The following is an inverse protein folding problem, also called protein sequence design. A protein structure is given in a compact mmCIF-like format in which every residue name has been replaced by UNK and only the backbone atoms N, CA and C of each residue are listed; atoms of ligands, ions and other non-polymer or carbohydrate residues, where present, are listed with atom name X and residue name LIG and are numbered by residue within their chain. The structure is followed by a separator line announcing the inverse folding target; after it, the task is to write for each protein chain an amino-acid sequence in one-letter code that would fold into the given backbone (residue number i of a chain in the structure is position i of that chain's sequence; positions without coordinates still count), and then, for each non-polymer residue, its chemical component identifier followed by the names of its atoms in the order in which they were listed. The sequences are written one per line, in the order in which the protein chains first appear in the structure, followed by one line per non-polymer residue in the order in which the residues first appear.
data_IF_479344475611
#
_entry.id   IF_479344475611
#
_cell.length_a   1.000
_cell.length_b   1.000
_cell.length_c   1.000
_cell.angle_alpha   90.00
_cell.angle_beta   90.00
_cell.angle_gamma   90.00
#
_symmetry.space_group_name_H-M   'P 1'
#
loop_
_entity.id
_entity.type
_entity.pdbx_description
1 polymer ?
#
# COMPACT_ATOMS: atom_id res chain seq x y z
N UNK A 1 79.24 -131.00 -33.46
CA UNK A 1 78.05 -131.29 -34.41
C UNK A 1 76.92 -132.42 -34.83
N UNK A 2 77.42 -133.69 -35.41
CA UNK A 2 77.53 -135.36 -35.23
C UNK A 2 76.53 -135.40 -34.29
N UNK A 3 77.54 -135.36 -32.65
CA UNK A 3 76.92 -135.32 -31.63
C UNK A 3 74.87 -134.66 -31.49
N UNK A 4 74.55 -133.66 -31.73
CA UNK A 4 73.80 -132.41 -32.21
C UNK A 4 72.80 -132.73 -32.59
N UNK A 5 73.27 -133.50 -34.17
CA UNK A 5 72.36 -133.89 -35.08
C UNK A 5 71.46 -135.25 -34.47
N UNK A 6 72.47 -136.20 -33.90
CA UNK A 6 72.00 -137.65 -33.44
C UNK A 6 71.05 -136.95 -32.30
N UNK A 7 71.13 -136.12 -31.28
CA UNK A 7 69.81 -136.18 -29.96
C UNK A 7 68.97 -136.03 -30.40
N UNK A 8 69.04 -134.67 -31.93
CA UNK A 8 67.77 -134.11 -32.76
C UNK A 8 66.99 -135.29 -32.89
N UNK A 9 67.75 -136.16 -33.93
CA UNK A 9 67.62 -137.31 -34.55
C UNK A 9 66.23 -138.59 -34.00
N UNK A 10 67.15 -139.04 -32.64
CA UNK A 10 66.80 -140.07 -31.98
C UNK A 10 66.00 -139.44 -31.19
N UNK A 11 65.58 -138.26 -30.36
CA UNK A 11 65.05 -138.22 -29.34
C UNK A 11 64.03 -136.92 -29.08
N UNK A 12 64.12 -136.08 -30.15
CA UNK A 12 63.69 -134.85 -30.46
C UNK A 12 62.59 -135.14 -31.52
N UNK A 13 62.85 -135.21 -32.54
CA UNK A 13 61.77 -135.62 -33.86
C UNK A 13 61.12 -136.62 -33.37
N UNK A 14 60.95 -137.84 -32.26
CA UNK A 14 59.87 -138.71 -32.21
C UNK A 14 58.93 -138.10 -31.11
N UNK A 15 59.73 -137.39 -30.02
CA UNK A 15 58.66 -136.53 -29.82
C UNK A 15 57.77 -135.45 -29.87
N UNK A 16 58.34 -134.83 -31.01
CA UNK A 16 57.48 -133.78 -32.22
C UNK A 16 56.93 -134.41 -33.15
N UNK A 17 57.00 -135.32 -33.47
CA UNK A 17 55.70 -136.22 -34.20
C UNK A 17 54.73 -136.77 -33.47
N UNK A 18 55.01 -137.33 -32.06
CA UNK A 18 53.93 -137.48 -31.08
C UNK A 18 53.30 -136.61 -30.22
N UNK A 19 54.07 -135.34 -30.55
CA UNK A 19 52.85 -134.14 -29.86
C UNK A 19 52.43 -133.55 -30.93
N UNK A 20 52.62 -133.68 -32.07
CA UNK A 20 51.90 -132.54 -33.43
C UNK A 20 50.37 -133.23 -32.66
N UNK A 21 49.54 -134.50 -33.24
CA UNK A 21 48.52 -135.25 -32.57
C UNK A 21 47.89 -134.69 -31.87
N UNK A 22 48.55 -134.67 -30.17
CA UNK A 22 48.47 -134.57 -29.15
C UNK A 22 47.88 -132.68 -29.07
N UNK A 23 48.55 -131.96 -29.84
CA UNK A 23 48.40 -130.37 -30.04
C UNK A 23 47.55 -130.30 -31.39
N UNK A 24 47.46 -131.05 -32.14
CA UNK A 24 45.83 -130.95 -32.51
C UNK A 24 44.60 -131.61 -32.04
N UNK A 25 44.80 -132.47 -31.90
CA UNK A 25 43.39 -132.48 -30.60
C UNK A 25 43.16 -131.52 -29.34
N UNK A 26 44.67 -131.28 -29.48
CA UNK A 26 44.15 -130.16 -27.92
C UNK A 26 43.44 -128.91 -29.20
N UNK A 27 44.21 -128.45 -29.92
CA UNK A 27 43.57 -127.51 -30.98
C UNK A 27 42.41 -127.39 -31.30
N UNK A 28 41.62 -128.49 -31.92
CA UNK A 28 40.38 -129.20 -31.82
C UNK A 28 39.49 -129.48 -30.49
N UNK A 29 40.05 -129.37 -29.55
CA UNK A 29 38.95 -129.72 -28.32
C UNK A 29 39.17 -128.05 -27.76
N UNK A 30 39.90 -127.11 -28.09
CA UNK A 30 39.90 -125.52 -27.82
C UNK A 30 39.35 -125.00 -28.68
N UNK A 31 38.75 -125.35 -29.53
CA UNK A 31 38.16 -124.53 -30.82
C UNK A 31 37.05 -125.01 -30.63
N UNK A 32 36.52 -126.22 -30.04
CA UNK A 32 35.02 -126.30 -29.94
C UNK A 32 34.64 -125.67 -28.54
N UNK A 33 35.33 -125.77 -26.92
CA UNK A 33 35.13 -124.90 -26.19
C UNK A 33 35.02 -123.65 -26.52
N UNK A 34 35.44 -122.77 -27.99
CA UNK A 34 35.82 -121.36 -28.42
C UNK A 34 33.97 -121.38 -28.91
N UNK A 35 34.13 -122.29 -29.87
CA UNK A 35 32.45 -122.28 -30.79
C UNK A 35 31.63 -122.41 -29.42
N UNK A 36 31.81 -123.42 -28.45
CA UNK A 36 30.52 -123.57 -27.62
C UNK A 36 30.30 -122.45 -26.69
N UNK A 37 31.45 -121.58 -26.20
CA UNK A 37 31.59 -119.78 -25.41
C UNK A 37 30.96 -118.74 -26.51
N UNK A 38 31.07 -118.79 -27.86
CA UNK A 38 31.07 -118.28 -28.56
C UNK A 38 29.10 -118.36 -28.70
N UNK A 39 29.02 -119.57 -29.07
CA UNK A 39 27.46 -119.66 -29.01
C UNK A 39 26.56 -119.56 -27.74
N UNK A 40 27.14 -119.92 -26.32
CA UNK A 40 26.07 -119.70 -25.27
C UNK A 40 26.21 -117.86 -25.13
N UNK A 41 27.52 -117.25 -25.72
CA UNK A 41 27.29 -115.65 -25.11
C UNK A 41 26.32 -115.02 -26.18
N UNK A 42 26.20 -115.52 -27.54
CA UNK A 42 25.15 -115.03 -28.38
C UNK A 42 23.58 -115.12 -27.64
N UNK A 43 23.72 -116.39 -27.09
CA UNK A 43 22.38 -116.68 -26.23
C UNK A 43 22.11 -115.91 -25.36
N UNK A 44 22.98 -115.10 -24.75
CA UNK A 44 23.00 -114.72 -23.92
C UNK A 44 22.82 -113.49 -23.65
N UNK A 45 23.46 -112.49 -24.97
CA UNK A 45 23.57 -111.45 -25.37
C UNK A 45 22.18 -111.15 -26.34
N UNK A 46 21.55 -112.21 -27.06
CA UNK A 46 20.49 -112.43 -27.50
C UNK A 46 18.97 -111.94 -26.44
N UNK A 47 19.05 -112.63 -25.51
CA UNK A 47 18.62 -112.28 -24.70
C UNK A 47 18.66 -110.70 -23.78
N UNK A 48 19.71 -110.31 -23.56
CA UNK A 48 19.69 -108.89 -22.95
C UNK A 48 19.40 -108.12 -24.10
N UNK A 49 19.68 -108.42 -25.75
CA UNK A 49 19.39 -107.73 -26.91
C UNK A 49 17.47 -107.59 -26.14
N UNK A 50 17.08 -108.33 -26.27
CA UNK A 50 15.40 -108.59 -26.42
C UNK A 50 14.81 -107.96 -25.29
N UNK A 51 15.52 -108.13 -24.42
CA UNK A 51 15.29 -106.73 -22.64
C UNK A 51 15.21 -105.77 -23.05
N UNK A 52 16.37 -105.57 -23.84
CA UNK A 52 16.68 -103.93 -24.16
C UNK A 52 15.98 -103.42 -25.54
N UNK A 53 15.40 -104.10 -26.25
CA UNK A 53 14.40 -103.74 -27.19
C UNK A 53 12.71 -103.79 -25.77
N UNK A 54 12.32 -104.41 -25.92
CA UNK A 54 11.11 -104.08 -24.19
C UNK A 54 11.69 -103.19 -23.79
N UNK A 55 13.11 -102.63 -23.07
CA UNK A 55 12.91 -101.58 -22.27
C UNK A 55 12.92 -100.49 -23.33
N UNK A 56 13.59 -100.01 -24.05
CA UNK A 56 13.13 -98.98 -25.29
C UNK A 56 12.39 -98.97 -25.90
N UNK A 57 11.26 -100.17 -26.32
CA UNK A 57 10.01 -99.81 -26.63
C UNK A 57 9.08 -99.17 -25.77
N UNK A 58 9.29 -99.34 -24.49
CA UNK A 58 8.54 -98.93 -23.02
C UNK A 58 9.03 -97.78 -22.86
N UNK A 59 10.20 -96.62 -23.49
CA UNK A 59 10.61 -95.88 -22.82
C UNK A 59 10.23 -95.05 -24.16
N UNK A 60 10.23 -95.38 -25.46
CA UNK A 60 10.05 -94.59 -26.63
C UNK A 60 8.84 -93.36 -26.15
N UNK A 61 7.29 -93.58 -25.61
CA UNK A 61 6.33 -92.92 -25.28
C UNK A 61 6.74 -92.03 -24.46
N UNK A 62 7.37 -92.18 -23.23
CA UNK A 62 7.85 -91.32 -22.43
C UNK A 62 8.83 -90.48 -23.08
N UNK A 63 9.80 -90.84 -24.09
CA UNK A 63 11.13 -89.64 -24.39
C UNK A 63 9.92 -88.60 -24.94
N UNK A 64 8.95 -89.55 -26.08
CA UNK A 64 8.07 -88.50 -26.55
C UNK A 64 7.18 -87.76 -26.20
N UNK A 65 6.69 -88.09 -24.77
CA UNK A 65 5.80 -87.09 -23.69
C UNK A 65 6.57 -86.23 -23.03
N UNK A 66 8.00 -86.47 -22.90
CA UNK A 66 8.86 -85.55 -22.27
C UNK A 66 9.21 -84.56 -23.30
N UNK A 67 9.03 -84.60 -24.61
CA UNK A 67 9.71 -83.60 -25.53
C UNK A 67 8.37 -82.67 -25.87
N UNK A 68 7.43 -83.73 -26.25
CA UNK A 68 5.77 -82.58 -25.93
C UNK A 68 5.60 -81.52 -24.69
N UNK A 69 5.77 -82.12 -23.71
CA UNK A 69 6.24 -80.79 -22.29
C UNK A 69 6.66 -80.22 -22.37
N UNK A 70 8.07 -80.46 -22.64
CA UNK A 70 9.13 -79.43 -22.97
C UNK A 70 9.11 -78.32 -23.60
N UNK A 71 8.70 -78.74 -24.99
CA UNK A 71 7.52 -78.03 -25.95
C UNK A 71 6.91 -76.92 -25.62
N UNK A 72 5.43 -77.54 -24.52
CA UNK A 72 4.78 -76.94 -24.23
C UNK A 72 5.51 -75.48 -23.02
N UNK A 73 6.22 -76.24 -22.10
CA UNK A 73 7.04 -75.70 -21.15
C UNK A 73 7.70 -74.13 -21.83
N UNK A 74 8.15 -74.29 -23.10
CA UNK A 74 9.03 -73.48 -23.59
C UNK A 74 8.10 -72.40 -24.28
N UNK A 75 6.82 -72.90 -24.58
CA UNK A 75 5.86 -72.02 -25.37
C UNK A 75 5.48 -70.93 -23.86
N UNK A 76 4.88 -71.60 -22.99
CA UNK A 76 4.62 -71.10 -22.15
C UNK A 76 5.80 -69.75 -21.16
N UNK A 77 6.83 -70.48 -20.70
CA UNK A 77 7.81 -69.62 -20.34
C UNK A 77 8.07 -68.21 -21.65
N UNK A 78 8.23 -68.59 -22.86
CA UNK A 78 7.79 -67.37 -23.83
C UNK A 78 6.40 -66.74 -23.74
N UNK A 79 5.67 -67.57 -23.60
CA UNK A 79 4.20 -66.09 -23.55
C UNK A 79 4.21 -65.30 -22.22
N UNK A 80 4.88 -66.20 -21.45
CA UNK A 80 5.58 -65.59 -19.31
C UNK A 80 5.85 -64.47 -19.78
N UNK A 81 6.91 -64.45 -20.20
CA UNK A 81 8.11 -63.70 -20.70
C UNK A 81 7.35 -62.33 -20.94
N UNK A 82 6.64 -62.53 -22.49
CA UNK A 82 6.47 -61.27 -23.60
C UNK A 82 5.28 -60.55 -22.45
N UNK A 83 4.39 -61.59 -21.93
CA UNK A 83 3.14 -60.96 -20.76
C UNK A 83 4.15 -60.01 -19.54
N UNK A 84 4.70 -60.67 -19.03
CA UNK A 84 6.02 -59.69 -17.68
C UNK A 84 6.48 -58.30 -18.71
N UNK A 85 7.49 -58.95 -19.82
CA UNK A 85 8.06 -57.20 -20.30
C UNK A 85 6.73 -56.36 -20.57
N UNK A 86 5.58 -56.81 -21.41
CA UNK A 86 4.18 -56.02 -21.95
C UNK A 86 3.48 -55.19 -20.65
N UNK A 87 3.81 -56.11 -19.65
CA UNK A 87 3.45 -55.23 -18.36
C UNK A 87 3.89 -54.68 -17.66
N UNK A 88 5.34 -54.94 -17.98
CA UNK A 88 6.99 -53.78 -17.09
C UNK A 88 6.32 -52.47 -17.99
N UNK A 89 5.85 -52.62 -19.11
CA UNK A 89 6.21 -51.51 -20.49
C UNK A 89 4.73 -50.25 -19.60
N UNK A 90 3.78 -51.00 -20.00
CA UNK A 90 2.45 -50.70 -19.64
C UNK A 90 2.62 -49.54 -18.16
N UNK A 91 3.23 -50.55 -17.50
CA UNK A 91 3.43 -50.09 -16.00
C UNK A 91 4.71 -48.54 -15.36
N UNK A 92 5.37 -49.05 -16.46
CA UNK A 92 6.01 -47.45 -16.35
C UNK A 92 5.48 -46.44 -17.37
N UNK A 93 4.79 -46.72 -18.48
CA UNK A 93 4.21 -45.68 -19.25
C UNK A 93 3.13 -45.26 -18.02
N UNK A 94 1.82 -45.87 -17.56
CA UNK A 94 0.99 -45.43 -16.48
C UNK A 94 1.75 -45.03 -15.22
N UNK A 95 3.01 -45.00 -15.13
CA UNK A 95 3.71 -44.07 -13.79
C UNK A 95 4.22 -42.47 -14.52
N UNK A 96 4.83 -42.87 -15.43
CA UNK A 96 5.44 -41.82 -16.01
C UNK A 96 4.15 -40.63 -16.35
N UNK A 97 2.94 -41.80 -16.66
CA UNK A 97 1.77 -40.29 -17.29
C UNK A 97 1.34 -40.05 -15.81
N UNK A 98 1.37 -40.55 -14.84
CA UNK A 98 0.79 -39.74 -13.47
C UNK A 98 1.99 -38.95 -12.82
N UNK A 99 3.29 -39.36 -12.97
CA UNK A 99 4.08 -38.46 -12.53
C UNK A 99 4.12 -37.06 -13.20
N UNK A 100 3.77 -37.15 -14.99
CA UNK A 100 3.75 -36.10 -15.76
C UNK A 100 2.29 -34.67 -15.30
N UNK A 101 1.39 -35.91 -14.86
CA UNK A 101 0.12 -35.36 -14.27
C UNK A 101 0.19 -34.52 -13.33
N UNK A 102 1.28 -35.16 -12.19
CA UNK A 102 0.75 -34.68 -10.73
C UNK A 102 1.98 -33.14 -10.82
N UNK A 103 3.04 -33.22 -11.96
CA UNK A 103 3.78 -31.97 -11.78
C UNK A 103 2.49 -30.99 -12.38
N UNK A 104 1.98 -31.18 -13.58
CA UNK A 104 1.17 -30.24 -13.75
C UNK A 104 0.21 -29.56 -13.17
N UNK A 105 -0.51 -30.50 -12.28
CA UNK A 105 -1.85 -30.19 -10.98
C UNK A 105 -0.81 -29.21 -10.31
N UNK A 106 0.35 -29.73 -9.57
CA UNK A 106 1.37 -29.08 -8.61
C UNK A 106 1.54 -27.65 -9.25
N UNK A 107 1.68 -27.56 -10.47
CA UNK A 107 1.97 -26.00 -11.06
C UNK A 107 1.30 -25.58 -10.99
N UNK A 108 -0.28 -26.07 -11.43
CA UNK A 108 -1.55 -25.34 -11.86
C UNK A 108 -2.07 -24.36 -9.96
N UNK A 109 -2.17 -25.56 -9.59
CA UNK A 109 -2.11 -25.48 -7.88
C UNK A 109 -1.07 -24.07 -7.42
N UNK A 110 0.35 -24.13 -7.63
CA UNK A 110 1.07 -22.69 -7.29
C UNK A 110 0.61 -21.73 -7.53
N UNK A 111 0.35 -21.96 -9.02
CA UNK A 111 -0.32 -20.27 -9.69
C UNK A 111 -1.31 -20.00 -9.38
N UNK A 112 -2.34 -20.69 -9.37
CA UNK A 112 -3.45 -20.05 -9.00
C UNK A 112 -3.40 -19.51 -7.48
N UNK A 113 -2.75 -20.32 -6.12
CA UNK A 113 -2.18 -19.70 -5.10
C UNK A 113 -1.34 -18.50 -5.22
N UNK A 114 -0.93 -18.01 -6.08
CA UNK A 114 0.09 -16.95 -6.42
C UNK A 114 -0.85 -15.46 -6.45
N UNK A 115 -1.54 -15.96 -7.67
CA UNK A 115 -2.50 -15.33 -8.07
C UNK A 115 -3.53 -14.89 -7.10
N UNK A 116 -4.23 -15.81 -6.27
CA UNK A 116 -5.01 -15.44 -5.54
C UNK A 116 -4.31 -14.15 -4.35
N UNK A 117 -3.40 -14.69 -3.91
CA UNK A 117 -2.34 -13.76 -2.85
C UNK A 117 -2.41 -12.54 -3.85
N UNK A 118 -1.53 -12.35 -4.71
CA UNK A 118 -1.83 -11.01 -5.53
C UNK A 118 -2.86 -10.19 -5.40
N UNK A 119 -4.19 -10.72 -5.70
CA UNK A 119 -5.49 -10.40 -5.33
C UNK A 119 -5.83 -9.74 -4.65
N UNK A 120 -5.40 -10.91 -3.07
CA UNK A 120 -6.04 -9.93 -1.46
C UNK A 120 -4.83 -8.93 -1.61
N UNK A 121 -3.34 -9.17 -2.37
CA UNK A 121 -2.47 -7.94 -1.48
C UNK A 121 -2.56 -6.69 -2.43
N UNK A 122 -3.53 -6.55 -3.66
CA UNK A 122 -4.23 -5.81 -4.48
C UNK A 122 -5.08 -4.82 -3.46
N UNK A 123 -6.03 -5.85 -3.48
CA UNK A 123 -7.25 -5.52 -2.53
C UNK A 123 -7.25 -4.76 -1.10
N UNK A 124 -5.63 -5.22 -0.72
CA UNK A 124 -5.84 -4.55 0.63
C UNK A 124 -5.17 -2.95 0.25
N UNK A 125 -4.22 -3.41 -0.26
CA UNK A 125 -3.87 -1.92 -0.87
C UNK A 125 -4.50 -1.10 -1.37
N UNK A 126 -5.43 -1.33 -2.00
CA UNK A 126 -6.52 -0.40 -2.67
C UNK A 126 -7.76 -0.07 -1.38
N UNK A 127 -7.73 -0.75 -0.09
CA UNK A 127 -8.25 -0.64 0.44
C UNK A 127 -7.75 0.88 1.46
N UNK A 128 -6.66 0.31 1.62
CA UNK A 128 -5.60 1.57 2.03
C UNK A 128 -4.84 2.97 1.72
N UNK A 129 -5.30 2.87 0.55
CA UNK A 129 -5.24 4.23 -0.43
C UNK A 129 -6.63 4.70 -0.60
N UNK A 130 -7.89 3.96 -0.35
CA UNK A 130 -9.03 4.85 -0.11
C UNK A 130 -9.26 5.26 1.52
N UNK A 131 -8.48 4.60 2.02
CA UNK A 131 -8.89 5.33 3.71
C UNK A 131 -7.79 6.52 4.04
N UNK A 132 -6.60 6.64 3.11
CA UNK A 132 -6.35 7.79 2.96
C UNK A 132 -6.21 8.48 2.25
N UNK A 133 -6.87 8.85 1.17
CA UNK A 133 -8.02 9.56 0.18
C UNK A 133 -8.95 10.14 0.91
N UNK A 134 -9.73 9.56 2.15
CA UNK A 134 -10.55 10.00 2.76
C UNK A 134 -10.24 11.05 3.53
N UNK A 135 -9.05 10.68 4.46
CA UNK A 135 -8.40 11.30 5.34
C UNK A 135 -7.78 12.56 4.60
N UNK A 136 -7.50 12.73 3.62
CA UNK A 136 -6.86 14.15 2.54
C UNK A 136 -8.26 14.89 2.69
N UNK A 137 -9.54 14.26 2.11
CA UNK A 137 -10.28 14.86 1.71
C UNK A 137 -11.00 15.54 2.87
N UNK A 138 -11.01 15.08 4.36
CA UNK A 138 -11.34 15.41 5.45
C UNK A 138 -10.71 16.32 5.76
N UNK A 139 -9.57 16.74 5.69
CA UNK A 139 -8.48 17.18 6.31
C UNK A 139 -8.68 18.38 5.28
N UNK A 140 -8.52 18.31 3.73
CA UNK A 140 -8.83 19.50 3.15
C UNK A 140 -10.24 20.33 3.26
N UNK A 141 -11.21 19.45 3.64
CA UNK A 141 -12.27 20.39 3.92
C UNK A 141 -12.31 20.98 5.53
N UNK A 142 -11.54 20.73 6.75
CA UNK A 142 -11.13 20.95 7.26
C UNK A 142 -10.46 22.10 7.51
N UNK A 143 -9.39 22.17 6.72
CA UNK A 143 -8.68 23.41 6.00
C UNK A 143 -9.18 24.67 5.01
N UNK A 144 -10.25 24.37 4.52
CA UNK A 144 -11.00 25.37 3.68
C UNK A 144 -11.92 25.87 4.50
N UNK A 145 -12.19 24.82 5.80
CA UNK A 145 -13.16 25.97 7.12
C UNK A 145 -12.64 26.97 7.97
N UNK A 146 -11.08 26.68 8.27
CA UNK A 146 -10.71 27.16 8.87
C UNK A 146 -9.72 28.70 8.39
N UNK A 147 -9.47 28.33 7.04
CA UNK A 147 -8.67 29.23 6.22
C UNK A 147 -9.34 30.76 6.59
N UNK A 148 -11.20 30.89 6.32
CA UNK A 148 -11.43 32.52 6.36
C UNK A 148 -11.47 32.42 8.25
N UNK A 149 -11.61 31.94 9.07
CA UNK A 149 -11.69 32.06 10.38
C UNK A 149 -10.08 32.73 10.50
N UNK A 150 -8.88 31.88 10.21
CA UNK A 150 -7.73 32.49 10.12
C UNK A 150 -7.33 33.87 10.01
N UNK A 151 -8.25 34.02 8.67
CA UNK A 151 -8.04 35.47 8.04
C UNK A 151 -9.07 36.76 8.73
N UNK A 152 -9.74 36.34 9.13
CA UNK A 152 -10.73 37.01 10.18
C UNK A 152 -10.06 37.34 11.23
N UNK A 153 -9.61 36.64 11.76
CA UNK A 153 -8.46 36.67 13.20
C UNK A 153 -7.56 37.46 13.26
N UNK A 154 -6.94 37.71 12.03
CA UNK A 154 -5.49 37.80 11.48
C UNK A 154 -5.36 39.60 11.38
N UNK A 155 -7.02 39.68 10.60
CA UNK A 155 -7.57 41.26 10.35
C UNK A 155 -7.89 41.90 11.80
N UNK A 156 -8.24 40.93 12.41
CA UNK A 156 -8.82 41.67 13.60
C UNK A 156 -7.71 41.95 14.90
N UNK A 157 -6.58 40.98 14.65
CA UNK A 157 -5.21 41.60 15.13
C UNK A 157 -4.37 42.54 15.04
N UNK A 158 -4.34 42.66 13.16
CA UNK A 158 -4.19 43.84 12.82
C UNK A 158 -4.56 44.88 12.97
N UNK A 159 -5.52 45.38 13.21
CA UNK A 159 -6.78 46.52 13.55
C UNK A 159 -6.22 46.60 15.04
N UNK A 160 -6.57 45.88 15.93
CA UNK A 160 -5.88 46.34 17.50
C UNK A 160 -4.99 46.48 17.34
N UNK A 161 -3.71 45.95 16.98
CA UNK A 161 -2.42 46.75 16.80
C UNK A 161 -2.23 48.11 16.98
N UNK A 162 -3.12 48.00 15.48
CA UNK A 162 -2.71 50.00 14.93
C UNK A 162 -3.75 50.82 15.70
N UNK A 163 -4.29 50.34 16.43
CA UNK A 163 -5.04 51.66 17.49
C UNK A 163 -4.11 50.83 18.68
N UNK A 164 -3.72 50.30 19.35
CA UNK A 164 -2.54 50.54 20.41
C UNK A 164 -1.33 51.60 19.82
N UNK A 165 -0.72 51.07 18.52
CA UNK A 165 0.26 51.69 17.87
C UNK A 165 -0.05 52.94 18.09
N UNK A 166 -1.18 53.82 17.57
CA UNK A 166 -2.04 55.07 17.74
C UNK A 166 -1.64 55.43 18.47
N UNK A 167 -2.17 54.95 19.95
CA UNK A 167 -2.45 55.66 21.37
C UNK A 167 -0.95 55.87 21.78
N UNK A 168 -0.26 54.77 21.68
CA UNK A 168 1.22 54.59 22.49
C UNK A 168 1.57 55.99 21.17
N UNK A 169 1.77 56.08 20.04
CA UNK A 169 2.50 57.36 19.58
C UNK A 169 1.80 58.93 19.63
N UNK A 170 0.68 58.83 19.99
CA UNK A 170 -0.25 59.99 20.87
C UNK A 170 0.72 60.03 22.35
N UNK A 171 0.46 59.35 22.89
CA UNK A 171 1.19 59.45 23.94
C UNK A 171 2.21 59.84 24.29
N UNK A 172 2.89 59.28 23.54
CA UNK A 172 4.30 59.73 23.76
C UNK A 172 5.22 60.87 23.13
N UNK A 173 4.23 61.32 22.34
CA UNK A 173 4.21 63.05 21.75
C UNK A 173 3.85 64.06 22.48
N UNK A 174 2.48 63.56 23.18
CA UNK A 174 2.01 64.68 24.09
C UNK A 174 2.64 65.04 25.67
N UNK A 175 3.39 63.53 26.04
CA UNK A 175 4.20 63.53 27.17
C UNK A 175 5.44 64.58 26.94
N UNK A 176 6.35 64.31 25.55
CA UNK A 176 7.94 65.41 25.66
C UNK A 176 7.32 66.71 25.24
N UNK A 177 6.22 67.22 24.63
CA UNK A 177 5.82 68.29 24.40
C UNK A 177 5.28 69.54 25.78
N UNK A 178 4.20 68.51 26.61
CA UNK A 178 3.56 68.96 27.75
C UNK A 178 5.14 69.07 28.78
N UNK A 179 6.23 67.81 28.56
CA UNK A 179 7.51 68.43 29.40
C UNK A 179 8.31 69.81 28.97
N UNK A 180 9.00 69.70 27.57
CA UNK A 180 8.97 71.07 26.87
C UNK A 180 8.37 72.37 27.40
N UNK A 181 6.92 72.18 28.03
CA UNK A 181 6.19 73.53 28.22
C UNK A 181 6.74 73.83 29.74
N UNK A 182 6.32 72.52 30.30
CA UNK A 182 6.91 72.53 32.10
C UNK A 182 7.80 73.06 32.32
N UNK A 183 8.83 72.08 31.81
CA UNK A 183 10.37 72.53 31.72
C UNK A 183 10.99 73.69 31.38
N UNK A 184 10.35 75.01 30.77
CA UNK A 184 10.55 75.87 29.93
C UNK A 184 11.93 76.43 28.61
N UNK A 185 11.83 74.91 28.59
CA UNK A 185 12.53 74.68 26.78
C UNK A 185 11.71 75.39 25.69
N UNK A 186 10.87 75.35 25.65
CA UNK A 186 10.25 76.08 24.40
C UNK A 186 8.90 76.91 24.92
N UNK A 187 9.03 78.15 25.44
CA UNK A 187 7.68 78.88 26.01
C UNK A 187 6.93 79.48 24.92
N UNK A 188 5.33 79.44 24.99
CA UNK A 188 4.42 79.84 23.95
C UNK A 188 3.73 78.49 23.42
N UNK A 189 4.04 77.14 24.22
CA UNK A 189 3.18 76.20 23.91
C UNK A 189 2.41 76.81 25.03
N UNK A 190 0.93 76.34 24.24
CA UNK A 190 -0.40 76.16 25.42
C UNK A 190 -0.64 75.12 25.77
N UNK A 191 -1.52 74.22 25.15
CA UNK A 191 -1.96 72.95 25.32
C UNK A 191 -2.49 72.37 24.32
N UNK A 192 -3.20 70.89 24.27
CA UNK A 192 -3.74 70.55 23.41
C UNK A 192 -5.29 71.28 23.47
N UNK A 193 -5.64 71.53 22.21
CA UNK A 193 -6.54 72.22 21.69
C UNK A 193 -8.21 71.43 22.56
N UNK A 194 -8.14 70.45 22.88
CA UNK A 194 -9.21 69.60 23.57
C UNK A 194 -9.27 69.70 24.83
N UNK A 195 -8.25 70.13 25.68
CA UNK A 195 -7.73 70.31 26.81
C UNK A 195 -8.22 71.80 27.04
N UNK A 196 -8.28 72.56 25.86
CA UNK A 196 -8.49 74.27 26.64
C UNK A 196 -9.96 74.43 26.26
N UNK A 197 -10.92 73.53 26.23
CA UNK A 197 -12.05 73.96 25.89
C UNK A 197 -13.10 73.24 26.94
N UNK A 198 -14.13 73.65 27.28
CA UNK A 198 -15.30 72.82 27.81
C UNK A 198 -16.72 72.66 27.25
N UNK A 199 -17.32 72.21 26.92
CA UNK A 199 -18.32 71.88 26.01
C UNK A 199 -19.23 70.57 27.19
N UNK A 200 -20.96 70.60 26.79
CA UNK A 200 -21.90 69.75 27.18
C UNK A 200 -21.64 68.25 27.14
N UNK A 201 -21.53 67.49 27.60
CA UNK A 201 -21.20 65.82 27.32
C UNK A 201 -22.24 65.60 25.98
N UNK A 202 -23.59 66.12 26.32
CA UNK A 202 -24.35 65.68 24.98
C UNK A 202 -24.32 66.32 23.67
N UNK A 203 -23.32 67.07 23.21
CA UNK A 203 -22.26 67.26 22.21
C UNK A 203 -20.67 66.80 21.64
N UNK A 204 -20.54 66.16 22.75
CA UNK A 204 -19.33 65.25 23.28
C UNK A 204 -18.62 64.80 21.46
N UNK A 205 -19.52 63.43 21.24
CA UNK A 205 -19.40 62.83 19.94
C UNK A 205 -18.98 63.17 18.91
N UNK A 206 -20.28 64.48 18.82
CA UNK A 206 -20.52 65.94 17.27
C UNK A 206 -18.86 66.33 17.39
N UNK A 207 -18.64 66.79 18.48
CA UNK A 207 -17.60 67.75 18.29
C UNK A 207 -16.10 66.73 18.29
N UNK A 208 -16.13 65.63 18.97
CA UNK A 208 -14.99 64.27 18.47
C UNK A 208 -14.99 64.43 17.37
N UNK A 209 -16.40 64.12 16.37
CA UNK A 209 -16.05 63.90 14.72
C UNK A 209 -15.74 64.97 14.19
N UNK A 210 -16.39 65.99 14.31
CA UNK A 210 -16.40 67.01 13.74
C UNK A 210 -15.13 68.13 13.68
N UNK A 211 -14.46 67.95 14.90
CA UNK A 211 -13.05 68.43 15.13
C UNK A 211 -11.99 67.97 15.25
N UNK A 212 -11.12 67.19 14.27
CA UNK A 212 -10.16 66.22 13.92
C UNK A 212 -9.03 67.68 14.58
N UNK A 213 -9.13 68.86 14.94
CA UNK A 213 -7.92 69.64 14.89
C UNK A 213 -7.98 69.73 16.67
N UNK A 214 -8.75 69.25 17.44
CA UNK A 214 -8.96 68.80 18.83
C UNK A 214 -7.65 67.92 19.40
N UNK A 215 -6.94 67.20 18.53
CA UNK A 215 -5.96 66.58 18.53
C UNK A 215 -4.76 68.05 18.82
N UNK A 216 -4.75 68.87 17.53
CA UNK A 216 -3.68 69.75 17.87
C UNK A 216 -3.00 71.04 18.70
N UNK A 217 -1.86 70.83 18.72
CA UNK A 217 -1.17 71.18 19.95
C UNK A 217 -1.22 72.89 19.54
N UNK A 218 -2.03 73.90 20.49
CA UNK A 218 -1.53 75.08 20.15
C UNK A 218 -0.40 76.24 20.97
N UNK A 219 0.39 76.57 19.74
CA UNK A 219 1.43 76.97 20.05
C UNK A 219 1.35 79.25 19.55
N UNK A 220 1.93 79.58 19.29
CA UNK A 220 2.43 81.49 19.48
C UNK A 220 2.39 81.49 17.96
N UNK A 221 3.54 81.20 17.57
CA UNK A 221 4.59 81.44 16.61
C UNK A 221 4.97 80.39 15.85
N UNK A 222 5.24 80.50 14.45
CA UNK A 222 5.57 79.74 13.39
C UNK A 222 6.72 79.26 13.62
N UNK A 223 7.97 80.01 14.18
CA UNK A 223 8.81 79.38 15.15
C UNK A 223 8.93 78.18 16.08
N UNK A 224 8.26 78.75 17.59
CA UNK A 224 7.97 77.59 18.23
C UNK A 224 6.88 76.38 17.96
N UNK A 225 6.27 76.32 16.72
CA UNK A 225 6.00 75.29 16.19
C UNK A 225 6.97 74.24 15.12
N UNK A 226 8.34 74.91 14.85
CA UNK A 226 9.24 74.42 14.02
C UNK A 226 10.14 74.01 14.88
N UNK A 227 10.42 74.21 16.35
CA UNK A 227 11.00 73.92 17.78
C UNK A 227 10.77 72.99 17.87
N UNK A 228 9.44 72.57 18.36
CA UNK A 228 8.62 71.68 18.86
C UNK A 228 8.91 70.36 17.76
N UNK A 229 8.69 70.41 16.26
CA UNK A 229 8.74 69.59 15.54
C UNK A 229 10.22 69.05 15.10
N UNK A 230 11.32 69.76 15.53
CA UNK A 230 12.57 69.57 15.60
C UNK A 230 12.63 68.67 16.86
N UNK A 231 12.03 68.73 17.71
CA UNK A 231 12.21 68.16 19.12
C UNK A 231 11.93 66.75 18.94
N UNK A 232 10.65 66.77 18.40
CA UNK A 232 9.84 65.29 17.87
C UNK A 232 10.69 64.69 17.43
N UNK A 233 11.20 65.16 16.26
CA UNK A 233 13.04 64.19 14.92
C UNK A 233 13.96 64.07 15.68
N UNK A 234 14.57 65.00 16.91
CA UNK A 234 15.86 64.45 17.62
C UNK A 234 15.12 63.35 18.45
N UNK A 235 14.09 63.11 19.20
CA UNK A 235 13.86 62.16 20.12
C UNK A 235 13.04 61.33 19.36
N UNK A 236 12.79 60.99 18.07
CA UNK A 236 11.74 59.97 17.27
C UNK A 236 10.97 59.84 17.90
N UNK A 237 9.74 60.42 18.49
CA UNK A 237 8.75 60.12 19.03
C UNK A 237 7.56 60.53 18.02
N UNK A 238 7.59 61.07 16.98
CA UNK A 238 6.39 60.52 16.08
C UNK A 238 5.83 62.35 15.47
N UNK A 239 4.97 61.76 15.03
CA UNK A 239 4.24 63.26 13.98
C UNK A 239 3.21 64.11 15.33
N UNK A 240 3.08 64.92 15.29
CA UNK A 240 2.26 66.16 16.23
C UNK A 240 1.51 67.09 15.17
N UNK A 241 0.38 67.55 15.25
CA UNK A 241 0.01 69.00 14.46
C UNK A 241 -0.05 69.69 15.08
N UNK A 242 0.44 71.12 14.91
CA UNK A 242 0.21 72.34 15.33
C UNK A 242 -0.24 72.94 15.27
N UNK A 243 -1.32 73.88 15.57
CA UNK A 243 -1.71 75.11 15.41
C UNK A 243 -1.50 76.19 15.96
N UNK A 244 -1.00 77.60 15.04
CA UNK A 244 -0.45 78.36 15.24
C UNK A 244 -1.04 79.60 15.24
N UNK A 245 -1.34 80.54 16.34
CA UNK A 245 -2.00 81.35 16.70
C UNK A 245 -2.08 82.66 15.80
N UNK A 246 -0.56 82.71 15.64
CA UNK A 246 -0.32 84.15 14.47
C UNK A 246 -0.86 83.97 13.30
N UNK A 247 -1.29 82.95 12.81
CA UNK A 247 -1.92 82.94 11.74
C UNK A 247 -2.95 82.79 11.92
N UNK A 248 -4.53 82.83 13.15
CA UNK A 248 -5.23 82.69 13.02
C UNK A 248 -6.06 84.12 13.06
N UNK A 249 -5.22 85.05 13.43
CA UNK A 249 -5.41 86.40 13.61
C UNK A 249 -6.42 86.92 12.79
N UNK A 250 -6.52 86.65 11.16
CA UNK A 250 -7.16 87.03 10.14
C UNK A 250 -8.76 86.54 10.39
N UNK A 251 -8.95 85.87 11.21
CA UNK A 251 -10.34 85.37 11.29
C UNK A 251 -11.08 86.13 12.37
N UNK A 252 -10.42 87.06 13.02
CA UNK A 252 -11.17 88.18 14.31
C UNK A 252 -12.14 88.78 13.85
N UNK A 253 -12.45 89.59 12.76
CA UNK A 253 -13.75 89.87 11.91
C UNK A 253 -15.03 88.97 12.01
N UNK A 254 -14.05 87.64 10.95
CA UNK A 254 -15.40 86.84 11.05
C UNK A 254 -16.39 86.37 11.95
N UNK A 255 -15.13 86.19 13.23
CA UNK A 255 -15.66 85.44 14.61
C UNK A 255 -17.00 86.95 15.32
N UNK A 256 -16.80 87.89 15.29
CA UNK A 256 -17.23 88.59 15.66
C UNK A 256 -18.78 88.73 15.14
N UNK A 257 -18.98 88.14 13.94
CA UNK A 257 -20.19 88.39 12.69
C UNK A 257 -21.36 87.87 13.46
N UNK A 258 -21.99 88.31 13.46
CA UNK A 258 -23.54 88.01 14.11
C UNK A 258 -24.32 86.92 13.15
N UNK A 259 -24.48 85.61 12.88
CA UNK A 259 -24.80 84.40 12.29
C UNK A 259 -26.05 83.85 12.35
N UNK A 260 -26.76 83.62 11.78
CA UNK A 260 -28.60 82.92 11.39
C UNK A 260 -28.22 81.61 11.04
N UNK A 261 -28.27 80.94 12.06
CA UNK A 261 -28.34 79.26 11.60
C UNK A 261 -29.84 78.93 10.69
N UNK A 262 -29.63 78.01 10.46
CA UNK A 262 -30.54 77.50 9.29
C UNK A 262 -31.59 76.19 10.16
N UNK A 263 -32.77 76.52 10.14
CA UNK A 263 -34.30 75.38 11.39
C UNK A 263 -33.59 75.42 12.60
N UNK A 264 -32.60 76.96 13.12
CA UNK A 264 -32.58 77.25 14.41
C UNK A 264 -31.38 76.33 15.25
N UNK A 265 -30.92 75.91 13.93
CA UNK A 265 -30.31 74.46 15.01
C UNK A 265 -28.45 75.57 15.71
N UNK A 266 -27.94 74.65 16.53
CA UNK A 266 -27.02 75.72 17.48
C UNK A 266 -25.65 74.86 16.74
N UNK A 267 -24.99 75.81 16.57
CA UNK A 267 -23.45 75.93 15.78
C UNK A 267 -22.38 75.46 16.80
N UNK A 268 -21.50 74.70 16.67
CA UNK A 268 -20.59 73.98 17.75
C UNK A 268 -19.53 74.89 18.14
N UNK A 269 -19.12 76.11 17.36
CA UNK A 269 -18.69 76.84 18.24
C UNK A 269 -18.76 77.94 19.07
N UNK A 270 -20.16 77.94 18.78
CA UNK A 270 -20.72 78.77 20.15
C UNK A 270 -21.08 78.42 21.72
N UNK A 271 -20.68 76.49 21.57
CA UNK A 271 -20.87 76.15 22.52
C UNK A 271 -19.88 75.76 23.40
N UNK A 272 -18.88 75.81 22.49
CA UNK A 272 -17.52 75.87 23.17
C UNK A 272 -17.19 77.20 23.87
N UNK A 273 -16.89 76.42 25.23
CA UNK A 273 -16.21 77.59 26.34
C UNK A 273 -15.24 77.44 26.65
N UNK A 274 -14.44 78.61 26.71
CA UNK A 274 -12.84 78.84 26.52
C UNK A 274 -12.51 79.74 27.34
N UNK A 275 -11.55 79.44 28.26
CA UNK A 275 -10.77 80.43 29.50
C UNK A 275 -10.24 81.32 28.47
N UNK A 276 -9.31 81.08 27.65
CA UNK A 276 -8.77 82.31 27.07
C UNK A 276 -9.57 82.56 25.92
N UNK A 277 -10.06 84.04 25.53
CA UNK A 277 -10.24 84.65 24.48
C UNK A 277 -10.33 84.49 23.55
N UNK A 278 -8.67 84.72 23.52
CA UNK A 278 -7.70 84.24 22.12
C UNK A 278 -8.04 82.96 21.21
N UNK A 279 -8.28 81.86 22.24
CA UNK A 279 -8.00 80.59 21.85
C UNK A 279 -9.30 80.49 21.22
N UNK A 280 -10.26 81.14 21.20
CA UNK A 280 -11.48 80.95 20.47
C UNK A 280 -11.38 81.62 19.02
N UNK A 281 -10.26 81.86 18.81
CA UNK A 281 -9.31 81.69 17.24
C UNK A 281 -9.44 80.53 16.57
N UNK A 282 -8.53 79.44 17.47
CA UNK A 282 -8.45 78.65 17.19
C UNK A 282 -9.56 77.78 17.25
N UNK A 283 -10.70 77.54 17.69
CA UNK A 283 -11.78 76.91 17.53
C UNK A 283 -12.91 77.53 16.26
N UNK A 284 -12.63 78.45 16.27
CA UNK A 284 -13.17 78.96 14.77
C UNK A 284 -12.35 78.45 13.61
N UNK A 285 -11.11 78.73 13.51
CA UNK A 285 -10.17 78.02 12.68
C UNK A 285 -10.94 76.43 12.03
N UNK A 286 -10.64 75.95 13.31
CA UNK A 286 -11.04 74.28 13.10
C UNK A 286 -12.47 73.71 12.65
N UNK A 287 -13.59 75.15 13.57
CA UNK A 287 -15.10 74.02 13.33
C UNK A 287 -15.34 75.12 12.10
N UNK A 288 -14.91 76.33 12.03
CA UNK A 288 -15.94 77.67 11.26
C UNK A 288 -17.50 77.47 11.69
N UNK A 289 -18.30 77.38 10.62
CA UNK A 289 -19.66 77.61 10.95
C UNK A 289 -20.53 76.57 10.96
N UNK A 290 -19.64 74.87 11.65
CA UNK A 290 -20.03 74.03 11.75
C UNK A 290 -21.34 73.67 12.53
N UNK A 291 -22.96 73.32 12.12
CA UNK A 291 -24.12 72.83 13.09
C UNK A 291 -23.87 71.75 13.41
N UNK A 292 -24.57 71.37 14.54
CA UNK A 292 -25.16 70.66 14.87
C UNK A 292 -26.55 69.97 14.50
N UNK A 293 -26.83 69.15 14.11
CA UNK A 293 -28.54 68.66 13.62
C UNK A 293 -28.74 67.16 15.14
N UNK A 294 -30.19 66.73 15.36
CA UNK A 294 -30.30 65.85 16.13
C UNK A 294 -30.17 64.60 15.56
N UNK A 295 -30.94 64.59 13.90
CA UNK A 295 -30.79 63.52 13.00
C UNK A 295 -29.74 63.24 11.70
N UNK A 296 -29.91 62.44 11.04
CA UNK A 296 -29.61 62.17 9.49
C UNK A 296 -30.53 62.93 8.83
N UNK A 297 -31.80 63.00 8.92
CA UNK A 297 -32.64 63.63 7.79
C UNK A 297 -32.40 65.52 8.08
N UNK A 298 -32.43 65.85 9.18
CA UNK A 298 -31.87 67.34 9.61
C UNK A 298 -30.69 67.75 9.81
N UNK A 299 -29.57 66.52 9.64
CA UNK A 299 -28.38 66.68 8.84
C UNK A 299 -28.35 67.13 7.15
N UNK A 300 -29.16 66.02 6.30
CA UNK A 300 -29.36 65.85 4.84
C UNK A 300 -29.91 67.01 4.58
N UNK A 301 -30.89 67.77 5.09
CA UNK A 301 -31.78 69.01 4.82
C UNK A 301 -30.72 70.28 4.75
N UNK A 302 -29.87 70.65 5.65
CA UNK A 302 -29.24 71.76 6.10
C UNK A 302 -27.48 71.65 5.27
N UNK A 303 -27.59 69.99 5.12
CA UNK A 303 -25.92 70.22 4.63
C UNK A 303 -26.38 70.15 3.03
N UNK A 304 -27.47 69.85 1.99
CA UNK A 304 -27.98 70.23 0.74
C UNK A 304 -28.85 71.77 0.26
N UNK A 305 -29.08 71.99 1.44
CA UNK A 305 -30.02 73.33 1.55
C UNK A 305 -29.68 74.51 1.05
N UNK A 306 -30.45 75.34 0.95
CA UNK A 306 -29.89 76.90 0.05
C UNK A 306 -28.91 77.46 0.58
N UNK A 307 -28.39 77.27 1.72
CA UNK A 307 -27.61 78.15 2.66
C UNK A 307 -25.70 77.63 2.33
N UNK A 308 -25.10 77.96 1.66
CA UNK A 308 -23.85 77.86 1.17
C UNK A 308 -22.83 78.13 2.44
N UNK A 309 -22.96 78.82 4.03
CA UNK A 309 -22.29 78.97 4.87
C UNK A 309 -22.23 77.67 5.91
N UNK A 310 -23.52 77.09 5.70
CA UNK A 310 -23.70 75.93 7.26
C UNK A 310 -24.02 74.62 6.54
N UNK A 311 -22.79 74.14 5.50
CA UNK A 311 -23.15 73.27 4.78
C UNK A 311 -22.42 71.73 5.41
N UNK A 312 -21.69 72.62 6.38
CA UNK A 312 -21.04 71.62 7.67
C UNK A 312 -21.44 71.20 8.57
N UNK A 313 -22.22 69.70 8.60
CA UNK A 313 -23.24 69.65 9.69
C UNK A 313 -22.76 68.52 10.37
N UNK A 314 -22.97 68.02 11.55
CA UNK A 314 -22.48 66.91 12.19
C UNK A 314 -23.98 66.72 12.96
N UNK A 315 -24.42 65.30 12.94
CA UNK A 315 -25.55 64.47 13.77
C UNK A 315 -24.56 64.97 15.47
N UNK A 316 -25.79 64.72 16.63
CA UNK A 316 -25.44 64.07 17.74
C UNK A 316 -24.38 62.68 18.27
N UNK A 317 -25.41 61.99 17.18
CA UNK A 317 -24.84 60.31 16.80
C UNK A 317 -23.07 60.37 16.22
N UNK A 318 -22.86 61.41 15.98
CA UNK A 318 -21.31 61.86 14.94
C UNK A 318 -21.35 60.99 13.43
N UNK A 319 -22.54 61.10 12.68
CA UNK A 319 -22.64 61.82 10.57
C UNK A 319 -22.20 62.72 10.58
N UNK A 320 -20.78 63.37 9.68
CA UNK A 320 -20.27 64.10 9.45
C UNK A 320 -20.91 64.61 7.82
N UNK A 321 -20.81 65.78 7.50
CA UNK A 321 -21.28 66.09 6.35
C UNK A 321 -20.50 67.48 6.07
N UNK A 322 -19.42 67.33 5.05
CA UNK A 322 -18.56 68.33 4.80
C UNK A 322 -19.37 69.42 4.01
N UNK A 323 -18.14 70.60 3.58
CA UNK A 323 -18.35 71.45 2.48
C UNK A 323 -18.63 71.27 0.90
N UNK A 324 -17.66 70.09 1.35
CA UNK A 324 -17.10 69.69 0.13
C UNK A 324 -18.20 68.56 -0.50
N UNK A 325 -19.57 68.49 -0.04
CA UNK A 325 -20.39 67.51 -0.13
C UNK A 325 -20.07 66.10 0.40
N UNK A 326 -19.01 65.42 1.11
CA UNK A 326 -18.74 64.74 1.28
C UNK A 326 -19.60 64.09 2.39
N UNK A 327 -19.86 62.94 2.98
CA UNK A 327 -20.28 62.30 3.84
C UNK A 327 -19.52 61.19 4.64
N UNK A 328 -19.60 61.18 6.04
CA UNK A 328 -18.71 60.25 6.56
C UNK A 328 -19.48 59.93 7.72
N UNK A 329 -20.11 58.48 7.96
CA UNK A 329 -20.87 58.03 9.13
C UNK A 329 -20.52 56.28 8.76
N UNK A 330 -20.90 55.73 10.08
CA UNK A 330 -20.85 54.15 10.09
C UNK A 330 -19.76 54.25 10.54
N UNK A 331 -19.94 52.63 11.72
CA UNK A 331 -18.90 51.90 12.38
C UNK A 331 -20.07 51.97 13.78
N UNK A 332 -19.66 50.63 14.76
CA UNK A 332 -20.06 50.21 15.38
C UNK A 332 -19.90 50.92 16.96
N UNK A 333 -18.72 51.97 17.22
CA UNK A 333 -18.17 52.59 17.90
C UNK A 333 -17.86 54.23 17.50
N UNK A 334 -19.41 55.19 18.36
CA UNK A 334 -18.69 56.96 18.25
C UNK A 334 -17.32 57.13 18.22
N UNK A 335 -16.88 58.37 17.90
CA UNK A 335 -15.74 59.10 17.92
C UNK A 335 -16.13 59.41 19.40
N UNK A 336 -16.03 59.29 20.40
CA UNK A 336 -16.43 60.27 21.79
C UNK A 336 -14.46 60.55 22.30
N UNK A 337 -14.80 61.31 23.15
CA UNK A 337 -14.03 61.81 24.11
C UNK A 337 -12.70 62.13 23.78
N UNK A 338 -12.42 62.86 22.72
CA UNK A 338 -11.70 63.87 22.48
C UNK A 338 -11.44 65.35 23.38
N UNK A 339 -12.50 65.51 23.96
CA UNK A 339 -12.35 66.61 25.15
C UNK A 339 -12.21 66.39 26.25
N UNK A 340 -11.43 67.96 26.95
CA UNK A 340 -10.76 67.24 28.22
C UNK A 340 -11.56 67.21 29.49
N UNK A 341 -12.67 67.10 29.38
CA UNK A 341 -13.85 66.34 30.24
C UNK A 341 -14.07 64.83 30.21
N UNK A 342 -13.66 64.13 29.72
CA UNK A 342 -14.40 62.84 29.02
C UNK A 342 -13.13 61.87 29.08
N UNK A 343 -13.27 60.93 30.32
CA UNK A 343 -12.45 60.10 30.44
C UNK A 343 -12.39 59.50 29.03
N UNK A 344 -11.37 58.94 27.99
CA UNK A 344 -10.99 58.21 27.38
C UNK A 344 -11.23 56.97 27.61
N UNK A 345 -12.63 56.52 27.40
CA UNK A 345 -13.27 54.92 27.71
C UNK A 345 -13.07 53.91 26.40
N UNK A 346 -12.35 54.12 25.53
CA UNK A 346 -11.63 53.36 24.49
C UNK A 346 -10.54 52.84 24.04
N UNK A 347 -9.64 52.65 25.16
CA UNK A 347 -8.37 52.21 25.05
C UNK A 347 -8.32 50.84 24.81
N UNK A 348 -7.94 50.73 23.83
CA UNK A 348 -7.94 48.69 23.56
C UNK A 348 -6.54 48.36 24.57
N UNK A 349 -7.04 47.73 25.69
CA UNK A 349 -6.09 46.95 26.58
C UNK A 349 -5.40 46.48 25.93
N UNK A 350 -4.15 46.26 26.28
CA UNK A 350 -2.90 45.79 25.90
C UNK A 350 -3.17 43.94 26.40
N UNK A 351 -4.20 43.55 26.48
CA UNK A 351 -4.45 41.94 27.23
C UNK A 351 -5.31 41.24 25.75
N UNK A 352 -6.00 42.74 25.10
CA UNK A 352 -6.75 42.05 24.24
C UNK A 352 -5.95 42.29 22.94
N UNK A 353 -4.78 42.48 23.21
CA UNK A 353 -4.04 42.34 21.92
C UNK A 353 -3.38 41.03 22.11
N UNK A 354 -2.70 40.87 23.19
CA UNK A 354 -1.89 39.52 23.51
C UNK A 354 -3.21 38.41 23.33
N UNK A 355 -4.29 37.97 23.78
CA UNK A 355 -5.41 37.01 23.57
C UNK A 355 -5.81 36.70 22.39
N UNK A 356 -6.12 38.14 21.39
CA UNK A 356 -6.00 37.92 19.73
C UNK A 356 -5.27 36.91 19.12
N UNK A 357 -3.98 37.68 19.33
CA UNK A 357 -2.50 36.98 19.36
C UNK A 357 -2.47 35.49 19.65
N UNK A 358 -2.86 35.01 20.65
CA UNK A 358 -2.91 33.55 21.55
C UNK A 358 -4.03 32.81 20.56
N UNK A 359 -5.47 33.92 19.85
CA UNK A 359 -5.97 33.15 19.35
C UNK A 359 -5.33 32.22 17.74
N UNK A 360 -4.67 33.86 17.45
CA UNK A 360 -4.12 33.53 15.96
C UNK A 360 -3.55 32.46 15.74
N UNK A 361 -2.45 32.14 17.09
CA UNK A 361 -1.46 31.42 16.81
C UNK A 361 -1.77 30.34 16.96
N UNK A 362 -3.32 29.62 17.89
CA UNK A 362 -3.86 28.67 17.77
C UNK A 362 -4.62 28.06 16.59
N UNK A 363 -5.10 29.13 15.98
CA UNK A 363 -5.66 28.44 14.73
C UNK A 363 -4.53 28.21 13.42
N UNK A 364 -3.67 28.95 13.83
CA UNK A 364 -2.08 28.84 12.46
C UNK A 364 -1.63 27.16 12.95
N UNK A 365 -1.02 27.09 14.23
CA UNK A 365 -0.67 25.91 14.11
C UNK A 365 -1.82 24.77 14.36
N UNK A 366 -2.99 24.45 14.26
CA UNK A 366 -4.02 23.68 13.85
C UNK A 366 -4.26 23.37 12.08
N UNK A 367 -4.03 25.06 11.60
CA UNK A 367 -3.75 24.87 10.15
C UNK A 367 -2.47 24.19 9.44
N UNK A 368 -1.24 24.28 10.58
CA UNK A 368 0.08 23.71 10.00
C UNK A 368 -0.10 22.25 10.27
N UNK A 369 -0.60 21.64 11.52
CA UNK A 369 -1.18 20.39 11.32
C UNK A 369 -1.45 19.58 10.51
N UNK A 370 -2.79 20.52 10.23
CA UNK A 370 -3.86 20.07 9.00
C UNK A 370 -3.07 19.59 7.81
N UNK A 371 -2.21 20.65 7.34
CA UNK A 371 -1.83 20.81 6.39
C UNK A 371 -0.23 19.52 5.62
N UNK A 372 0.43 19.22 7.57
CA UNK A 372 1.20 17.75 7.40
C UNK A 372 0.40 16.83 6.96
N UNK A 373 -0.53 16.61 7.97
CA UNK A 373 -1.87 15.72 7.73
C UNK A 373 -2.30 15.03 6.37
N UNK A 374 -2.64 16.54 5.57
CA UNK A 374 -2.59 16.29 3.82
C UNK A 374 -1.67 15.87 3.12
N UNK A 375 -0.50 16.59 3.76
CA UNK A 375 0.63 15.46 3.01
C UNK A 375 1.11 14.40 3.20
N UNK A 376 1.18 13.98 4.34
CA UNK A 376 1.26 12.49 4.98
C UNK A 376 0.42 11.52 3.89
N UNK A 377 -1.44 11.77 4.53
CA UNK A 377 -2.40 11.32 3.44
C UNK A 377 -1.80 10.78 2.32
N UNK A 378 -1.60 12.04 1.54
CA UNK A 378 -1.14 12.03 -0.06
C UNK A 378 0.21 11.32 -0.45
N UNK A 379 0.99 11.29 0.49
CA UNK A 379 2.00 10.33 0.35
C UNK A 379 1.68 8.97 0.46
N UNK A 380 1.18 8.64 1.62
CA UNK A 380 0.43 7.44 1.83
C UNK A 380 -0.24 6.65 0.62
N UNK A 381 -1.57 7.07 0.09
CA UNK A 381 -1.89 6.75 -0.85
C UNK A 381 -1.37 6.60 -2.28
N UNK A 382 -0.72 7.44 -2.44
CA UNK A 382 0.29 7.27 -3.50
C UNK A 382 1.73 6.22 -3.78
N UNK A 383 2.29 5.63 -2.48
CA UNK A 383 2.53 4.58 -2.16
C UNK A 383 1.71 3.94 -2.54
N UNK A 384 0.62 3.39 -1.84
CA UNK A 384 -0.23 2.49 -1.95
C UNK A 384 -0.66 1.58 -3.58
N UNK A 385 -1.07 3.29 -4.10
CA UNK A 385 -1.54 3.13 -6.09
C UNK A 385 -0.39 2.65 -6.80
N UNK A 386 1.32 3.15 -6.46
CA UNK A 386 2.38 2.37 -7.29
C UNK A 386 2.81 1.17 -6.42
N UNK A 387 2.01 0.99 -5.21
CA UNK A 387 2.49 -0.72 -5.17
C UNK A 387 1.10 -1.86 -5.73
N UNK A 388 -0.46 -1.02 -5.68
CA UNK A 388 -1.46 -1.63 -7.05
C UNK A 388 -0.68 -1.68 -8.49
N UNK A 389 -0.10 -0.86 -8.36
CA UNK A 389 0.52 -0.64 -10.29
C UNK A 389 1.42 -1.92 -10.40
N UNK A 390 2.61 -1.94 -9.61
CA UNK A 390 3.59 -2.73 -9.81
C UNK A 390 2.87 -4.44 -9.36
N UNK A 391 2.14 -4.97 -8.09
CA UNK A 391 1.35 -5.97 -8.32
C UNK A 391 0.16 -6.25 -9.41
N UNK A 392 -0.52 -5.23 -9.61
CA UNK A 392 -1.24 -5.31 -10.90
C UNK A 392 -0.32 -5.57 -12.32
N UNK A 393 0.87 -5.36 -12.42
CA UNK A 393 1.76 -6.14 -13.27
C UNK A 393 2.61 -6.81 -13.58
N UNK A 394 2.29 -7.30 -11.58
CA UNK A 394 2.86 -8.65 -11.46
C UNK A 394 2.06 -9.95 -11.75
N UNK A 395 1.08 -9.48 -11.43
CA UNK A 395 -0.72 -10.40 -11.48
C UNK A 395 -0.84 -10.42 -13.33
N UNK A 396 -0.64 -9.57 -14.08
CA UNK A 396 -0.71 -9.54 -15.70
C UNK A 396 0.33 -10.62 -16.30
N UNK A 397 1.44 -10.41 -15.39
CA UNK A 397 2.51 -11.54 -15.92
C UNK A 397 2.31 -12.66 -15.43
N UNK A 398 2.09 -13.00 -13.98
CA UNK A 398 1.31 -14.34 -13.56
C UNK A 398 -0.03 -14.62 -14.92
N UNK A 399 -0.94 -14.26 -14.82
CA UNK A 399 -1.76 -14.66 -15.47
C UNK A 399 -1.49 -14.77 -16.77
N UNK A 400 -0.80 -14.28 -17.58
CA UNK A 400 -0.36 -14.80 -19.00
C UNK A 400 0.29 -15.87 -18.85
N UNK A 401 1.14 -16.58 -17.34
CA UNK A 401 1.49 -17.75 -17.25
C UNK A 401 0.86 -18.97 -16.61
N UNK A 402 -0.56 -18.18 -17.03
CA UNK A 402 -1.91 -19.19 -15.99
C UNK A 402 -1.81 -20.45 -17.35
N UNK A 403 -2.22 -21.88 -16.85
CA UNK A 403 -2.65 -22.84 -17.65
C UNK A 403 -2.88 -22.57 -18.89
N UNK A 404 -2.06 -22.36 -20.14
CA UNK A 404 -3.04 -22.53 -21.41
C UNK A 404 -3.63 -23.19 -21.86
N UNK A 405 -4.55 -23.63 -22.70
CA UNK A 405 -5.26 -24.73 -23.00
C UNK A 405 -4.67 -25.50 -23.80
N UNK A 406 -3.60 -25.68 -24.32
CA UNK A 406 -2.55 -26.31 -24.16
C UNK A 406 -2.01 -27.71 -23.31
N UNK A 407 -2.12 -26.90 -21.93
CA UNK A 407 -1.87 -27.85 -20.33
C UNK A 407 -2.83 -27.98 -19.73
N UNK A 408 -4.02 -27.99 -20.14
CA UNK A 408 -5.23 -28.47 -19.92
C UNK A 408 -5.89 -29.54 -21.08
N UNK A 409 -5.55 -29.53 -22.13
CA UNK A 409 -5.62 -30.25 -23.06
C UNK A 409 -4.93 -31.36 -22.97
N UNK A 410 -3.61 -31.38 -22.72
CA UNK A 410 -2.54 -31.94 -22.14
C UNK A 410 -2.82 -33.19 -20.99
N UNK A 411 -3.40 -32.30 -20.05
CA UNK A 411 -3.97 -33.18 -19.02
C UNK A 411 -4.97 -34.23 -18.92
N UNK A 412 -5.16 -33.53 -20.06
CA UNK A 412 -6.84 -34.91 -20.65
C UNK A 412 -6.91 -35.76 -21.54
N UNK A 413 -5.40 -35.37 -22.19
CA UNK A 413 -4.99 -36.79 -23.28
C UNK A 413 -4.34 -37.32 -22.11
N UNK A 414 -3.12 -36.93 -20.94
CA UNK A 414 -2.79 -37.97 -19.85
C UNK A 414 -3.71 -38.78 -19.16
N UNK A 415 -5.02 -38.08 -18.82
CA UNK A 415 -6.03 -38.69 -18.28
C UNK A 415 -6.38 -39.93 -19.14
N UNK A 416 -6.61 -39.79 -20.29
CA UNK A 416 -7.00 -40.63 -21.06
C UNK A 416 -6.17 -41.62 -21.10
N UNK A 417 -4.58 -41.50 -21.42
CA UNK A 417 -3.80 -42.40 -21.53
C UNK A 417 -3.46 -43.13 -19.93
N UNK A 418 -3.91 -42.63 -18.86
CA UNK A 418 -3.74 -43.14 -17.49
C UNK A 418 -5.09 -44.12 -17.89
N UNK A 419 -5.86 -43.92 -18.00
CA UNK A 419 -7.31 -45.17 -17.96
C UNK A 419 -7.07 -46.09 -18.68
N UNK A 420 -6.55 -45.99 -20.59
CA UNK A 420 -6.16 -46.96 -21.10
C UNK A 420 -5.02 -48.27 -20.88
N UNK A 421 -3.97 -47.36 -20.11
CA UNK A 421 -2.79 -48.50 -19.56
C UNK A 421 -3.21 -48.93 -18.04
N UNK A 422 -4.05 -48.12 -17.59
CA UNK A 422 -5.18 -48.91 -15.91
C UNK A 422 -5.40 -50.62 -16.19
N UNK A 423 -6.34 -50.13 -17.71
CA UNK A 423 -7.22 -50.84 -18.28
C UNK A 423 -5.98 -52.09 -18.85
N UNK A 424 -5.03 -51.91 -19.71
CA UNK A 424 -4.08 -52.45 -20.27
C UNK A 424 -3.25 -53.70 -19.39
N UNK A 425 -2.98 -53.11 -18.08
CA UNK A 425 -2.38 -53.83 -16.97
C UNK A 425 -3.26 -54.85 -16.35
N UNK A 426 -4.62 -54.64 -16.63
CA UNK A 426 -5.58 -55.22 -15.18
C UNK A 426 -5.52 -56.48 -16.35
N UNK A 427 -5.98 -56.21 -17.88
CA UNK A 427 -5.77 -57.16 -18.57
C UNK A 427 -4.61 -58.20 -19.02
N UNK A 428 -3.39 -57.72 -18.81
CA UNK A 428 -2.40 -58.22 -18.89
C UNK A 428 -2.21 -59.36 -17.68
N UNK A 429 -2.83 -58.15 -16.02
CA UNK A 429 -2.73 -59.50 -14.65
C UNK A 429 -3.66 -60.47 -14.50
N UNK A 430 -5.01 -60.26 -15.47
CA UNK A 430 -5.55 -61.53 -16.17
C UNK A 430 -5.51 -62.71 -17.07
N UNK A 431 -4.47 -62.17 -17.84
CA UNK A 431 -3.65 -62.91 -19.02
C UNK A 431 -2.94 -63.62 -18.01
N UNK A 432 -1.96 -63.26 -17.40
CA UNK A 432 -0.83 -64.04 -16.17
C UNK A 432 -1.51 -64.60 -15.78
N UNK A 433 -2.69 -64.51 -15.10
CA UNK A 433 -3.47 -65.44 -13.64
C UNK A 433 -4.00 -67.16 -15.01
N UNK A 434 -4.48 -66.55 -15.94
CA UNK A 434 -5.39 -67.69 -16.87
C UNK A 434 -4.02 -68.49 -17.22
N UNK A 435 -2.67 -68.33 -17.72
CA UNK A 435 -1.73 -68.60 -18.20
C UNK A 435 -1.11 -69.58 -17.41
N UNK A 436 -0.88 -69.16 -15.77
CA UNK A 436 -0.50 -69.42 -14.63
C UNK A 436 -1.77 -71.06 -14.38
N UNK A 437 -3.20 -70.84 -14.13
CA UNK A 437 -4.32 -71.66 -14.06
C UNK A 437 -3.65 -72.65 -15.22
N UNK A 438 -3.53 -72.35 -16.83
CA UNK A 438 -3.24 -73.29 -17.73
C UNK A 438 -2.15 -74.16 -17.36
N UNK A 439 -1.01 -73.84 -16.85
CA UNK A 439 0.12 -74.23 -17.00
C UNK A 439 -0.04 -75.40 -15.74
N UNK A 440 -0.68 -74.83 -14.68
CA UNK A 440 -0.90 -75.58 -13.73
C UNK A 440 -1.86 -76.88 -13.48
N UNK A 441 -2.99 -76.62 -14.53
CA UNK A 441 -3.92 -77.35 -14.95
C UNK A 441 -2.96 -78.64 -16.01
N UNK A 442 -1.90 -78.35 -16.64
CA UNK A 442 -1.51 -78.77 -17.73
C UNK A 442 -0.26 -80.18 -16.58
N UNK A 443 0.76 -79.31 -15.51
CA UNK A 443 1.35 -80.13 -15.02
C UNK A 443 1.06 -80.86 -13.93
N UNK A 444 -0.31 -80.71 -13.35
CA UNK A 444 -1.43 -81.67 -12.38
C UNK A 444 -1.82 -82.87 -13.29
N UNK A 445 -2.80 -82.62 -14.76
CA UNK A 445 -2.58 -83.71 -15.57
C UNK A 445 -1.44 -84.77 -16.00
N UNK A 446 -0.52 -84.21 -16.14
CA UNK A 446 0.76 -84.77 -16.52
C UNK A 446 0.82 -86.05 -15.33
N UNK A 447 1.56 -85.30 -13.88
CA UNK A 447 1.32 -86.22 -12.87
C UNK A 447 0.55 -87.24 -12.86
N UNK A 448 -0.80 -87.31 -12.98
CA UNK A 448 -2.03 -88.17 -13.03
C UNK A 448 -1.74 -89.14 -14.13
N UNK A 449 -1.32 -89.02 -15.69
CA UNK A 449 -1.48 -89.48 -16.31
C UNK A 449 -0.04 -90.42 -16.27
N UNK A 450 1.00 -89.93 -15.33
CA UNK A 450 2.67 -90.74 -15.54
C UNK A 450 2.43 -91.80 -14.29
N UNK A 451 1.95 -91.49 -13.48
CA UNK A 451 1.64 -91.90 -11.83
C UNK A 451 0.83 -93.22 -11.15
N UNK A 452 0.89 -94.66 -10.92
CA UNK A 452 0.29 -95.33 -10.83
C UNK A 452 -0.91 -94.62 -9.62
N UNK A 453 -2.18 -94.58 -9.24
CA UNK A 453 -2.87 -93.86 -8.28
C UNK A 453 -2.50 -94.42 -6.71
N UNK A 454 -1.91 -95.37 -6.66
CA UNK A 454 -1.72 -95.64 -5.43
C UNK A 454 -0.40 -95.14 -4.86
N UNK A 455 0.65 -94.70 -5.92
CA UNK A 455 1.98 -93.56 -5.52
C UNK A 455 1.51 -92.51 -5.26
N UNK A 456 0.24 -91.92 -6.22
CA UNK A 456 -0.13 -90.25 -6.29
C UNK A 456 -0.38 -90.17 -4.59
N UNK A 457 -0.92 -90.84 -3.99
CA UNK A 457 -1.72 -90.84 -2.95
C UNK A 457 -0.43 -90.41 -1.77
N UNK A 458 0.46 -90.96 -1.48
CA UNK A 458 1.93 -90.48 -0.87
C UNK A 458 2.57 -89.20 -0.89
N UNK A 459 2.47 -88.76 -2.40
CA UNK A 459 3.34 -88.04 -2.77
C UNK A 459 2.72 -86.31 -3.01
N UNK A 460 1.30 -86.62 -2.96
CA UNK A 460 0.19 -85.29 -2.45
C UNK A 460 0.82 -84.91 -0.75
N UNK A 461 1.38 -84.03 -0.87
CA UNK A 461 1.31 -82.85 0.61
C UNK A 461 -0.32 -82.31 0.66
N UNK A 462 -0.43 -81.76 2.06
CA UNK A 462 -1.73 -81.59 2.36
C UNK A 462 -1.82 -79.92 1.29
N UNK A 463 -0.95 -79.31 1.52
CA UNK A 463 -1.24 -78.30 0.51
C UNK A 463 -1.43 -78.27 -0.84
N UNK A 464 -1.46 -79.54 -1.69
CA UNK A 464 -1.59 -79.76 -3.04
C UNK A 464 -3.44 -80.27 -2.83
N UNK A 465 -3.80 -80.59 -2.11
CA UNK A 465 -5.25 -81.21 -1.62
C UNK A 465 -6.12 -79.92 -1.22
N UNK A 466 -5.32 -78.94 -0.68
CA UNK A 466 -6.33 -77.97 0.35
C UNK A 466 -6.37 -77.12 -1.19
N UNK A 467 -5.59 -77.02 -2.27
CA UNK A 467 -6.43 -76.22 -3.41
C UNK A 467 -6.90 -76.52 -4.00
N UNK A 468 -7.71 -77.85 -4.09
CA UNK A 468 -7.98 -79.09 -5.39
C UNK A 468 -9.58 -78.93 -4.65
N UNK A 469 -10.50 -78.42 -3.42
CA UNK A 469 -11.45 -78.38 -2.86
C UNK A 469 -11.54 -76.71 -3.03
#
# INVERSE_FOLDING_TARGET
MIAILETISTNMIPKLEDDIPKLQKLLLDEERVLEDIVENSKVETEGYRSELVKVRSALEPWEQQLIDHKGKLEVACTESKLLSEKHEASRAAFEDAHRQMDNILGRIEKTTANIAKLQNDIEKHKFEASEARKVEQECTQEQEALIPIEQAARQKVAELKSVVDSEKSQGSVMKAILQAKESNKIQGIYDRMGDLEAIDAKYDVAISTACPGLDYIVVETTTLAQACVELLRRENLGVATFMILEKQVDLLPKLKEKVRTPEGVSRLFDLVRVQDERMKLTFFAALGNTVVANDLDQATRIAYGGSTDFRRVVTLDGALFEKSGTMSGGGSKPRGGKTGTSIRATSVSTEAVVDAEKELSTIVDKLNDIRQRIVDAVRSYQASERAIAQLEMELAKKAASRPRKDELDRLDELKKTISTEEKEIERLIQGSKKLRDKVHWEFILFIHASFNPDILDTWITDDVRRTLI
#
